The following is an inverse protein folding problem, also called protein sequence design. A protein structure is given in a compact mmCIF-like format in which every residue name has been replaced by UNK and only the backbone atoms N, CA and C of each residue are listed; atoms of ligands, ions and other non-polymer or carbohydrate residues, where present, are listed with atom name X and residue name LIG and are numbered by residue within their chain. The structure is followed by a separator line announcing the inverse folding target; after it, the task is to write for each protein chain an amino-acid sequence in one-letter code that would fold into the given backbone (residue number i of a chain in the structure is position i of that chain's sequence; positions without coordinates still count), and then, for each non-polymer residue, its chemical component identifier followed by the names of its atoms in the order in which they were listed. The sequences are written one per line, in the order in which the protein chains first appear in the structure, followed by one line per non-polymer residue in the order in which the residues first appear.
data_IF_831835138837
#
_entry.id   IF_831835138837
#
_cell.length_a   1.000
_cell.length_b   1.000
_cell.length_c   1.000
_cell.angle_alpha   90.00
_cell.angle_beta   90.00
_cell.angle_gamma   90.00
#
_symmetry.space_group_name_H-M   'P 1'
#
loop_
_entity.id
_entity.type
_entity.pdbx_description
1 polymer ?
#
# COMPACT_ATOMS: atom_id res chain seq x y z
N UNK A 1 -2.46 -14.31 34.19
CA UNK A 1 -1.89 -13.88 33.49
C UNK A 1 -1.03 -14.41 32.67
N UNK A 2 -1.47 -14.36 31.18
CA UNK A 2 -0.83 -15.37 30.15
C UNK A 2 0.55 -15.09 29.75
N UNK A 3 1.67 -15.96 29.58
CA UNK A 3 2.65 -16.12 29.32
C UNK A 3 3.05 -15.09 28.29
N UNK A 4 4.54 -14.85 27.89
CA UNK A 4 4.71 -14.10 26.77
C UNK A 4 4.51 -14.18 25.36
N UNK A 5 4.51 -15.90 24.84
CA UNK A 5 4.57 -16.50 24.08
C UNK A 5 2.98 -16.12 23.51
N UNK A 6 2.01 -15.87 24.69
CA UNK A 6 0.59 -15.93 24.63
C UNK A 6 0.28 -14.74 24.16
N UNK A 7 0.70 -13.61 24.90
CA UNK A 7 0.83 -12.19 24.85
C UNK A 7 1.01 -11.89 23.36
N UNK A 8 2.55 -12.45 22.58
CA UNK A 8 2.61 -12.23 21.27
C UNK A 8 1.82 -13.01 20.01
N UNK A 9 1.15 -14.44 20.45
CA UNK A 9 0.36 -15.02 19.88
C UNK A 9 -1.02 -14.04 19.82
N UNK A 10 -1.12 -13.70 20.40
CA UNK A 10 -2.52 -12.52 20.15
C UNK A 10 -2.50 -11.35 19.79
N UNK A 11 -1.23 -10.38 19.74
CA UNK A 11 -1.04 -9.61 19.38
C UNK A 11 -0.71 -9.82 17.60
N UNK A 12 -0.01 -10.82 17.53
CA UNK A 12 0.32 -11.29 15.87
C UNK A 12 -0.95 -11.84 15.76
N UNK A 13 -2.10 -12.54 15.97
CA UNK A 13 -3.30 -12.86 15.64
C UNK A 13 -4.13 -12.29 14.29
N UNK A 14 -3.75 -11.15 14.56
CA UNK A 14 -4.43 -9.83 13.67
C UNK A 14 -3.38 -8.91 12.95
N UNK A 15 -2.73 -9.11 11.50
CA UNK A 15 -2.15 -8.10 10.40
C UNK A 15 -0.99 -9.29 11.16
N UNK A 16 -0.61 -10.19 11.80
CA UNK A 16 1.14 -10.98 11.59
C UNK A 16 1.84 -9.66 12.59
N UNK A 17 2.97 -9.86 11.54
CA UNK A 17 3.99 -8.47 11.76
C UNK A 17 3.99 -6.93 11.42
N UNK A 18 2.60 -7.17 10.78
CA UNK A 18 2.19 -5.12 10.19
C UNK A 18 1.78 -4.55 11.61
N UNK A 19 1.31 -3.30 10.73
CA UNK A 19 1.51 -1.99 12.28
C UNK A 19 -0.08 -2.79 12.23
N UNK A 20 -0.85 -2.82 12.75
CA UNK A 20 -2.53 -2.52 13.29
C UNK A 20 -2.92 -1.61 13.68
N UNK A 21 -3.57 -0.90 13.39
CA UNK A 21 -4.25 0.40 13.27
C UNK A 21 -5.61 -0.06 13.83
N UNK A 22 -6.05 0.30 15.01
CA UNK A 22 -7.43 -0.22 15.94
C UNK A 22 -7.63 1.44 16.48
N UNK A 23 -8.23 2.85 15.67
CA UNK A 23 -8.14 4.15 16.00
C UNK A 23 -9.31 4.67 15.08
N UNK A 24 -9.66 5.43 15.63
CA UNK A 24 -10.70 6.75 14.50
C UNK A 24 -9.90 6.77 13.15
N UNK A 25 -10.73 6.91 12.27
CA UNK A 25 -10.38 7.25 10.67
C UNK A 25 -9.47 8.50 10.79
N UNK A 26 -9.63 9.60 11.23
CA UNK A 26 -9.16 10.56 11.59
C UNK A 26 -7.36 9.93 12.16
N UNK A 27 -7.24 9.35 13.20
CA UNK A 27 -6.10 9.29 13.90
C UNK A 27 -5.31 8.28 12.95
N UNK A 28 -6.26 7.13 12.00
CA UNK A 28 -5.37 6.28 11.15
C UNK A 28 -4.63 7.22 10.21
N UNK A 29 -5.84 8.33 9.79
CA UNK A 29 -5.05 8.89 8.30
C UNK A 29 -3.78 9.97 8.81
N UNK A 30 -3.88 10.34 10.10
CA UNK A 30 -2.91 10.91 10.92
C UNK A 30 -1.41 9.89 10.82
N UNK A 31 -1.29 8.88 11.08
CA UNK A 31 -0.42 7.94 11.08
C UNK A 31 0.17 7.44 10.22
N UNK A 32 -0.48 7.37 9.13
CA UNK A 32 -0.44 6.98 8.12
C UNK A 32 0.18 8.19 6.81
N UNK A 33 -0.05 9.69 7.31
CA UNK A 33 0.60 10.52 6.70
C UNK A 33 1.93 10.70 7.57
N UNK A 34 2.17 10.90 8.79
CA UNK A 34 3.04 10.95 9.67
C UNK A 34 3.90 9.87 8.98
N UNK A 35 4.05 8.54 8.95
CA UNK A 35 4.29 7.31 7.96
C UNK A 35 5.11 7.70 6.96
N UNK A 36 4.32 8.19 5.52
CA UNK A 36 4.19 8.89 4.67
C UNK A 36 5.89 10.15 4.89
N UNK A 37 5.61 11.10 5.48
CA UNK A 37 6.33 12.39 6.01
C UNK A 37 8.12 11.51 6.31
N UNK A 38 7.67 10.85 7.51
CA UNK A 38 9.22 10.54 7.89
C UNK A 38 9.78 9.18 7.51
N UNK A 39 9.00 8.28 6.51
CA UNK A 39 9.87 7.43 5.77
C UNK A 39 10.02 7.73 4.65
N UNK A 40 9.41 8.44 3.51
CA UNK A 40 9.54 8.61 2.74
C UNK A 40 8.40 7.75 1.89
N UNK A 41 7.81 6.95 2.19
CA UNK A 41 7.19 5.59 1.62
C UNK A 41 5.94 6.18 0.60
N UNK A 42 5.83 5.65 -0.72
CA UNK A 42 5.01 6.21 -1.55
C UNK A 42 3.71 5.50 -1.25
N UNK A 43 3.49 4.72 -0.20
CA UNK A 43 2.14 3.93 -0.60
C UNK A 43 1.92 3.13 0.09
N UNK A 44 0.62 2.09 0.50
CA UNK A 44 0.46 1.01 1.48
C UNK A 44 0.14 0.16 1.01
N UNK A 45 0.71 -0.99 1.27
CA UNK A 45 -0.26 -2.48 1.01
C UNK A 45 -1.09 -3.19 2.44
N UNK A 46 -2.50 -1.82 2.13
CA UNK A 46 -3.32 -2.63 3.06
C UNK A 46 -4.00 -4.07 3.30
N UNK A 47 -4.04 -4.79 4.75
CA UNK A 47 -4.39 -5.79 4.83
C UNK A 47 -6.06 -5.50 5.45
N UNK A 48 -7.08 -6.65 5.31
CA UNK A 48 -8.34 -6.54 5.52
C UNK A 48 -8.52 -7.71 6.71
N UNK A 49 -9.39 -7.20 7.75
CA UNK A 49 -9.45 -8.46 8.80
C UNK A 49 -11.27 -9.10 8.26
N UNK A 50 -12.12 -8.08 8.35
CA UNK A 50 -13.21 -8.58 7.54
C UNK A 50 -13.06 -7.80 5.90
N UNK A 51 -13.34 -8.99 4.90
CA UNK A 51 -14.40 -8.48 3.57
C UNK A 51 -15.42 -8.64 3.63
N UNK A 52 -16.33 -7.69 2.63
CA UNK A 52 -15.70 -6.52 2.11
C UNK A 52 -16.19 -5.32 2.89
N UNK A 53 -16.28 -4.97 4.14
CA UNK A 53 -16.92 -4.64 5.47
C UNK A 53 -15.39 -3.38 5.37
N UNK A 54 -14.06 -3.87 5.88
CA UNK A 54 -13.01 -3.32 5.73
C UNK A 54 -12.37 -2.13 4.45
N UNK A 55 -12.70 -2.98 3.25
CA UNK A 55 -12.88 -1.90 1.91
C UNK A 55 -13.69 -0.79 1.84
N UNK A 56 -15.26 -1.26 2.17
CA UNK A 56 -15.93 -0.01 1.67
C UNK A 56 -16.38 0.96 2.97
N UNK A 57 -16.50 0.37 4.12
CA UNK A 57 -16.94 1.18 5.25
C UNK A 57 -15.86 1.98 5.33
N UNK A 58 -14.63 1.24 6.20
CA UNK A 58 -13.12 1.54 6.59
C UNK A 58 -12.64 2.20 5.89
N UNK A 59 -12.31 1.82 4.91
CA UNK A 59 -10.94 2.57 3.79
C UNK A 59 -11.07 3.56 3.00
N UNK A 60 -12.89 3.27 1.96
CA UNK A 60 -13.32 4.04 1.32
C UNK A 60 -14.32 5.01 1.98
N UNK A 61 -15.09 4.89 2.54
CA UNK A 61 -16.05 5.69 3.29
C UNK A 61 -15.49 6.63 4.21
N UNK A 62 -14.29 5.94 5.04
CA UNK A 62 -14.04 6.62 6.26
C UNK A 62 -12.24 6.66 6.23
N UNK A 63 -11.47 6.59 5.75
CA UNK A 63 -9.97 6.95 5.69
C UNK A 63 -9.73 7.49 4.68
N UNK A 64 -10.14 7.19 3.59
CA UNK A 64 -10.31 8.14 2.48
C UNK A 64 -10.96 9.28 2.90
N UNK A 65 -12.14 9.10 2.72
CA UNK A 65 -13.11 10.35 2.66
C UNK A 65 -12.56 11.67 3.99
N UNK A 66 -12.00 11.28 4.55
CA UNK A 66 -11.01 12.07 5.98
C UNK A 66 -10.07 12.60 5.44
N UNK A 67 -9.34 12.13 4.98
CA UNK A 67 -8.08 12.66 4.64
C UNK A 67 -8.26 13.47 2.64
N UNK A 68 -8.97 13.38 2.31
CA UNK A 68 -9.65 13.87 0.86
C UNK A 68 -9.80 15.74 1.56
N UNK A 69 -10.61 15.56 2.49
CA UNK A 69 -11.77 16.52 2.73
C UNK A 69 -10.21 17.43 3.37
N UNK A 70 -9.44 17.25 3.91
CA UNK A 70 -8.40 17.93 4.45
C UNK A 70 -7.09 18.12 3.43
N UNK A 71 -7.43 17.69 2.25
CA UNK A 71 -6.37 17.64 1.53
C UNK A 71 -4.92 16.77 1.64
N UNK A 72 -4.95 15.51 2.36
CA UNK A 72 -4.10 14.54 2.83
C UNK A 72 -3.59 13.83 1.96
N UNK A 73 -2.88 13.00 2.53
CA UNK A 73 -1.60 12.64 1.63
C UNK A 73 -2.62 10.80 1.30
N UNK A 74 -3.30 10.61 2.13
CA UNK A 74 -3.66 9.13 2.07
C UNK A 74 -4.90 9.32 0.99
N UNK A 75 -5.03 8.62 -0.23
CA UNK A 75 -6.32 9.08 -0.99
C UNK A 75 -6.36 8.04 -2.24
N UNK A 76 -7.23 8.10 -3.09
CA UNK A 76 -7.52 7.20 -4.06
C UNK A 76 -6.74 8.36 -5.41
N UNK A 77 -5.49 7.66 -5.49
CA UNK A 77 -4.97 8.78 -6.80
C UNK A 77 -5.97 8.15 -7.84
N UNK A 78 -6.41 9.61 -8.77
CA UNK A 78 -6.90 9.07 -10.21
C UNK A 78 -6.66 9.01 -10.96
N UNK A 79 -5.07 8.88 -11.38
CA UNK A 79 -4.36 8.38 -12.46
C UNK A 79 -4.04 6.60 -12.53
N UNK A 80 -4.52 5.78 -11.48
CA UNK A 80 -4.52 4.71 -11.74
C UNK A 80 -5.90 3.98 -12.33
N UNK A 81 -6.40 4.37 -12.96
CA UNK A 81 -7.68 4.02 -13.61
C UNK A 81 -7.61 3.40 -14.59
N UNK A 82 -5.96 3.40 -15.57
CA UNK A 82 -5.58 3.32 -16.72
C UNK A 82 -4.28 2.12 -16.92
N UNK A 83 -4.64 1.69 -18.01
CA UNK A 83 -3.58 0.25 -18.64
C UNK A 83 -1.87 1.14 -18.72
N UNK A 84 -1.51 0.79 -18.24
CA UNK A 84 -0.11 1.10 -17.43
C UNK A 84 0.76 0.80 -15.99
N UNK A 85 0.11 0.29 -15.21
CA UNK A 85 0.52 0.15 -13.99
C UNK A 85 1.04 0.80 -13.26
N UNK A 86 1.55 0.63 -12.26
CA UNK A 86 2.23 0.78 -10.69
C UNK A 86 3.18 2.12 -11.29
N UNK A 87 3.38 3.28 -11.38
CA UNK A 87 4.10 4.58 -12.10
C UNK A 87 3.64 4.75 -13.90
N UNK A 88 2.57 4.24 -14.48
CA UNK A 88 2.19 4.92 -15.24
C UNK A 88 3.15 4.38 -16.60
N UNK A 89 3.75 3.34 -16.97
CA UNK A 89 4.73 2.88 -17.45
C UNK A 89 4.65 1.50 -17.71
N UNK A 90 4.04 1.08 -18.87
CA UNK A 90 3.29 -0.46 -19.29
C UNK A 90 4.81 -1.14 -19.59
N UNK A 91 5.60 -0.65 -20.05
CA UNK A 91 6.89 -1.51 -20.03
C UNK A 91 8.14 -0.80 -18.75
N UNK A 92 9.04 -1.79 -18.44
CA UNK A 92 10.21 -1.95 -18.14
C UNK A 92 11.14 -0.41 -18.52
N UNK A 93 11.57 0.20 -17.26
CA UNK A 93 12.32 1.17 -17.60
C UNK A 93 13.77 0.93 -18.00
N UNK A 94 14.66 1.48 -19.09
CA UNK A 94 15.88 1.05 -19.68
C UNK A 94 16.85 0.78 -18.11
N UNK A 95 16.89 1.12 -17.04
CA UNK A 95 17.75 1.02 -16.01
C UNK A 95 17.37 -0.43 -15.35
N UNK A 96 16.17 -0.94 -15.13
CA UNK A 96 15.66 -2.00 -14.81
C UNK A 96 16.32 -3.41 -15.42
N UNK A 97 17.19 -4.32 -14.43
CA UNK A 97 17.88 -5.18 -15.16
C UNK A 97 17.44 -6.01 -16.22
N UNK A 98 16.05 -6.36 -16.03
CA UNK A 98 15.19 -7.25 -16.82
C UNK A 98 14.80 -6.38 -18.20
N UNK A 99 15.52 -5.23 -18.37
CA UNK A 99 15.03 -4.34 -19.33
C UNK A 99 15.92 -4.83 -20.59
N UNK A 100 17.19 -5.51 -20.37
CA UNK A 100 18.33 -5.79 -21.07
C UNK A 100 17.90 -7.20 -21.90
N UNK A 101 16.72 -7.87 -21.61
CA UNK A 101 16.19 -9.33 -22.00
C UNK A 101 15.07 -8.76 -22.66
N UNK A 102 14.46 -8.09 -23.79
CA UNK A 102 13.49 -7.53 -24.28
C UNK A 102 13.96 -8.38 -25.44
N UNK A 103 12.76 -8.84 -26.08
CA UNK A 103 12.67 -9.97 -27.20
C UNK A 103 13.41 -9.21 -28.43
N UNK A 104 13.32 -7.61 -28.60
CA UNK A 104 13.91 -7.12 -29.56
C UNK A 104 15.48 -6.93 -29.34
N UNK A 105 15.96 -7.29 -28.38
CA UNK A 105 17.26 -6.91 -28.23
C UNK A 105 18.16 -8.29 -28.45
N UNK A 106 17.36 -9.24 -28.13
CA UNK A 106 17.99 -10.74 -27.97
C UNK A 106 18.45 -10.84 -29.34
N UNK A 107 17.23 -10.32 -30.72
CA UNK A 107 17.46 -11.00 -32.05
C UNK A 107 18.51 -10.15 -32.47
N UNK A 108 19.11 -9.36 -32.12
CA UNK A 108 19.87 -8.27 -32.29
C UNK A 108 21.41 -8.86 -32.41
N UNK A 109 21.51 -9.66 -31.03
CA UNK A 109 22.81 -9.97 -30.55
C UNK A 109 23.05 -11.50 -30.59
N UNK A 110 22.16 -12.08 -32.26
CA UNK A 110 22.46 -13.51 -32.43
C UNK A 110 23.18 -13.60 -33.73
N UNK A 111 23.60 -12.69 -33.97
CA UNK A 111 24.74 -12.60 -35.16
C UNK A 111 25.99 -12.28 -34.78
#
# INVERSE_FOLDING_TARGET
MGTRAEFLGEYSAIGGSSALQIRSGETVADEMERWIRISDVDGFNAGHVVAPQAWVDDVIDILISVSEKRGGLVGMEEKYSVPGGTRGASRLRPLHPRSAFKFDVLQNTSE
#
